data_IF_150023571076
#
_entry.id   IF_150023571076
#
_cell.length_a   1.000
_cell.length_b   1.000
_cell.length_c   1.000
_cell.angle_alpha   90.00
_cell.angle_beta   90.00
_cell.angle_gamma   90.00
#
_symmetry.space_group_name_H-M   'P 1'
#
loop_
_entity.id
_entity.type
_entity.pdbx_description
1 polymer ?
#
# COMPACT_ATOMS: atom_id res chain seq x y z
N UNK A 1 9.99 7.32 1.51
CA UNK A 1 9.25 7.80 1.61
C UNK A 1 7.48 8.24 0.81
N UNK A 2 6.52 7.56 1.01
CA UNK A 2 5.29 7.15 -0.40
C UNK A 2 4.32 8.79 0.01
N UNK A 3 4.64 9.78 -0.31
CA UNK A 3 3.29 10.82 -0.01
C UNK A 3 2.30 10.59 -1.12
N UNK A 4 1.04 10.48 -1.04
CA UNK A 4 0.20 10.19 -2.09
C UNK A 4 -0.42 11.72 -1.98
N UNK A 5 0.05 12.33 -2.98
CA UNK A 5 -0.53 14.11 -3.54
C UNK A 5 -1.00 13.91 -4.72
N UNK A 6 -2.14 14.18 -5.38
CA UNK A 6 -2.16 14.18 -6.78
C UNK A 6 -1.94 15.76 -7.38
N UNK A 7 -0.90 15.77 -6.67
CA UNK A 7 -0.67 17.25 -7.55
C UNK A 7 0.66 17.11 -7.91
N UNK A 8 1.37 18.45 -8.55
CA UNK A 8 2.79 18.54 -9.00
C UNK A 8 3.51 18.88 -7.69
N UNK A 9 3.25 19.30 -7.32
CA UNK A 9 3.56 20.06 -5.46
C UNK A 9 4.02 18.58 -4.53
N UNK A 10 3.39 17.24 -4.69
CA UNK A 10 3.37 15.86 -4.28
C UNK A 10 4.84 15.42 -4.75
N UNK A 11 5.25 15.94 -6.23
CA UNK A 11 6.05 14.99 -6.60
C UNK A 11 7.47 15.57 -6.01
N UNK A 12 7.76 16.91 -5.91
CA UNK A 12 8.53 18.40 -5.83
C UNK A 12 8.92 18.07 -4.53
N UNK A 13 7.81 17.81 -3.35
CA UNK A 13 8.15 17.45 -2.40
C UNK A 13 8.97 16.18 -1.90
N UNK A 14 8.56 15.39 -2.13
CA UNK A 14 9.17 13.70 -2.13
C UNK A 14 10.14 13.86 -2.71
N UNK A 15 10.96 14.65 -3.79
CA UNK A 15 12.36 14.94 -4.41
C UNK A 15 13.04 15.54 -3.82
N UNK A 16 12.65 16.85 -2.94
CA UNK A 16 13.05 17.55 -1.75
C UNK A 16 13.49 17.12 -0.56
N UNK A 17 13.28 15.60 -0.42
CA UNK A 17 13.00 15.03 0.91
C UNK A 17 13.76 13.78 0.49
N UNK A 18 14.55 13.93 -0.96
CA UNK A 18 15.94 12.81 -1.00
C UNK A 18 15.42 11.59 -1.86
N UNK A 19 14.02 11.73 -2.15
CA UNK A 19 13.75 10.43 -2.45
C UNK A 19 14.12 10.19 -3.77
N UNK A 20 15.24 9.47 -4.23
CA UNK A 20 15.50 9.33 -5.60
C UNK A 20 14.46 8.49 -6.77
N UNK A 21 13.40 7.54 -6.05
CA UNK A 21 12.38 7.04 -7.01
C UNK A 21 10.89 7.28 -6.81
N UNK A 22 10.44 8.56 -7.06
CA UNK A 22 9.06 8.75 -6.33
C UNK A 22 8.22 8.25 -7.64
N UNK A 23 6.85 7.40 -7.10
CA UNK A 23 6.18 6.25 -7.63
C UNK A 23 4.98 6.98 -7.54
N UNK A 24 4.34 8.43 -8.37
CA UNK A 24 3.24 8.76 -8.06
C UNK A 24 2.33 8.59 -9.76
N UNK A 25 1.60 8.22 -9.97
CA UNK A 25 1.10 7.60 -10.88
C UNK A 25 0.38 8.54 -11.32
N UNK A 26 0.16 9.86 -12.86
CA UNK A 26 -0.19 11.08 -13.21
C UNK A 26 -1.66 10.46 -13.53
N UNK A 27 -2.79 10.97 -13.08
CA UNK A 27 -3.96 10.61 -13.10
C UNK A 27 -4.36 11.74 -14.51
N UNK A 28 -5.47 11.03 -15.53
CA UNK A 28 -6.25 11.77 -16.47
C UNK A 28 -4.86 11.89 -17.67
N UNK A 29 -5.11 12.66 -18.81
CA UNK A 29 -4.14 12.94 -19.64
C UNK A 29 -2.79 12.49 -19.13
N UNK A 30 -1.88 11.98 -19.78
CA UNK A 30 -0.37 11.73 -19.97
C UNK A 30 0.25 12.01 -20.81
N UNK A 31 1.56 12.96 -21.60
CA UNK A 31 2.36 12.95 -22.05
C UNK A 31 3.32 11.65 -22.41
N UNK A 32 3.59 11.64 -23.35
CA UNK A 32 4.77 11.13 -23.88
C UNK A 32 5.88 10.25 -23.19
N UNK A 33 6.71 11.99 -22.40
CA UNK A 33 7.44 11.98 -21.18
C UNK A 33 6.99 11.21 -20.22
N UNK A 34 5.94 11.27 -19.77
CA UNK A 34 5.33 10.72 -18.50
C UNK A 34 4.41 9.05 -19.03
N UNK A 35 4.35 8.82 -19.98
CA UNK A 35 4.04 7.61 -20.13
C UNK A 35 5.53 6.64 -19.91
N UNK A 36 6.65 7.08 -20.88
CA UNK A 36 7.82 6.85 -20.47
C UNK A 36 8.30 6.47 -19.23
N UNK A 37 8.49 7.39 -18.68
CA UNK A 37 8.82 7.37 -16.79
C UNK A 37 7.95 6.47 -16.11
N UNK A 38 6.85 6.67 -16.86
CA UNK A 38 5.75 5.27 -15.85
C UNK A 38 5.93 4.31 -16.28
N UNK A 39 6.65 3.76 -17.60
CA UNK A 39 6.55 2.45 -17.67
C UNK A 39 8.49 1.66 -17.40
N UNK A 40 9.09 2.81 -16.75
CA UNK A 40 10.02 1.92 -16.39
C UNK A 40 9.80 1.49 -15.37
N UNK A 41 10.75 0.29 -15.12
CA UNK A 41 10.62 -1.28 -14.44
C UNK A 41 10.31 -0.99 -12.93
N UNK A 42 11.01 0.32 -12.36
CA UNK A 42 11.63 0.26 -11.10
C UNK A 42 10.05 0.93 -10.35
N UNK A 43 9.65 1.97 -11.60
CA UNK A 43 7.98 2.61 -10.95
C UNK A 43 6.67 1.39 -11.38
N UNK A 44 7.13 0.60 -12.43
CA UNK A 44 5.97 -0.56 -12.30
C UNK A 44 5.94 -1.59 -11.14
N UNK A 45 7.52 -2.05 -11.07
CA UNK A 45 7.37 -2.71 -9.36
C UNK A 45 6.87 -1.38 -8.03
N UNK A 46 7.04 -0.72 -8.07
CA UNK A 46 6.68 0.10 -7.20
C UNK A 46 5.56 0.60 -6.78
N UNK A 47 4.48 0.32 -7.94
CA UNK A 47 2.93 0.61 -8.19
C UNK A 47 2.47 -0.66 -7.84
N UNK A 48 3.27 -2.11 -8.06
CA UNK A 48 2.53 -2.87 -7.61
C UNK A 48 2.72 -3.56 -6.01
N UNK A 49 4.17 -3.04 -5.76
CA UNK A 49 3.73 -3.08 -4.12
C UNK A 49 2.67 -2.03 -3.17
N UNK A 50 2.64 -1.17 -3.47
CA UNK A 50 1.76 -0.10 -3.26
C UNK A 50 0.10 -0.77 -3.82
N UNK A 51 0.14 -1.49 -4.36
CA UNK A 51 -1.10 -1.70 -5.15
C UNK A 51 -1.29 -3.39 -4.15
N UNK A 52 -0.42 -4.07 -4.22
CA UNK A 52 -0.13 -5.65 -2.98
C UNK A 52 -0.41 -5.29 -1.42
N UNK A 53 -0.03 -3.94 -1.20
CA UNK A 53 -0.34 -3.08 0.29
C UNK A 53 -1.46 -3.11 0.68
N UNK A 54 -2.37 -2.34 -0.43
CA UNK A 54 -4.09 -2.04 -0.29
C UNK A 54 -5.18 -3.80 -0.13
N UNK A 55 -4.10 -4.41 -1.27
CA UNK A 55 -4.50 -5.83 -1.82
C UNK A 55 -4.68 -6.54 -0.10
N UNK A 56 -3.43 -6.74 0.96
CA UNK A 56 -3.48 -6.93 2.09
C UNK A 56 -4.54 -6.40 3.12
N UNK A 57 -4.53 -5.24 3.21
CA UNK A 57 -5.56 -4.44 4.05
C UNK A 57 -6.92 -4.60 4.22
N UNK A 58 -7.59 -4.84 2.60
CA UNK A 58 -8.47 -5.44 2.08
C UNK A 58 -8.68 -6.63 2.57
N UNK A 59 -7.90 -7.85 2.17
CA UNK A 59 -8.21 -9.17 2.67
C UNK A 59 -7.82 -9.23 4.19
N UNK A 60 -7.24 -8.58 4.96
CA UNK A 60 -7.42 -8.22 6.28
C UNK A 60 -8.81 -7.95 7.06
N UNK A 61 -9.53 -6.98 6.64
CA UNK A 61 -10.80 -6.25 6.70
C UNK A 61 -11.44 -7.71 6.36
N UNK A 62 -11.53 -8.04 5.10
CA UNK A 62 -12.71 -8.93 4.97
C UNK A 62 -12.64 -10.44 5.28
N UNK A 63 -11.56 -10.62 5.64
CA UNK A 63 -11.26 -11.95 5.95
C UNK A 63 -10.50 -12.52 7.64
N UNK A 64 -10.31 -11.65 7.56
CA UNK A 64 -9.60 -11.52 9.09
C UNK A 64 -9.90 -10.82 9.85
N UNK A 65 -11.16 -10.39 10.36
CA UNK A 65 -12.08 -9.27 11.41
C UNK A 65 -11.14 -8.10 11.45
N UNK A 66 -10.17 -7.24 11.04
CA UNK A 66 -9.80 -5.90 10.71
C UNK A 66 -10.73 -5.18 10.53
N UNK A 67 -11.90 -5.11 10.09
CA UNK A 67 -12.67 -4.22 9.76
C UNK A 67 -13.55 -3.51 10.72
N UNK A 68 -13.98 -3.97 12.12
CA UNK A 68 -14.26 -3.63 12.82
C UNK A 68 -13.79 -4.16 14.46
N UNK A 69 -13.30 -3.33 15.00
CA UNK A 69 -13.03 -4.11 16.57
C UNK A 69 -14.89 -4.53 17.37
N UNK A 70 -14.14 -5.58 18.12
CA UNK A 70 -15.34 -6.28 19.54
C UNK A 70 -15.03 -5.38 20.60
N UNK A 71 -13.82 -4.83 20.46
CA UNK A 71 -13.38 -4.24 21.98
C UNK A 71 -13.50 -2.93 21.87
N UNK A 72 -13.82 -2.04 22.97
CA UNK A 72 -14.32 -0.85 23.09
C UNK A 72 -12.40 0.20 23.03
N UNK A 73 -12.28 1.08 22.76
CA UNK A 73 -11.37 2.03 23.02
C UNK A 73 -10.16 1.62 21.85
N UNK A 74 -9.28 2.93 21.74
CA UNK A 74 -7.88 2.49 20.85
C UNK A 74 -7.37 1.42 21.07
N UNK A 75 -7.04 0.84 22.17
CA UNK A 75 -6.50 0.27 22.56
C UNK A 75 -6.79 -1.42 22.28
N UNK A 76 -7.99 -1.68 22.05
CA UNK A 76 -9.38 -2.98 21.48
C UNK A 76 -9.27 -2.82 19.65
N UNK A 77 -9.19 -1.55 18.81
CA UNK A 77 -8.93 -1.27 17.88
C UNK A 77 -7.83 -2.10 17.48
N UNK A 78 -6.13 -1.52 18.13
CA UNK A 78 -5.04 -1.60 17.98
C UNK A 78 -4.83 -3.73 18.28
N UNK A 79 -5.59 -4.02 19.01
CA UNK A 79 -5.71 -5.42 19.14
C UNK A 79 -6.42 -6.18 18.03
N UNK A 80 -7.21 -5.68 17.58
CA UNK A 80 -7.86 -6.43 16.83
C UNK A 80 -7.50 -6.25 14.92
N UNK A 81 -6.24 -5.25 14.73
CA UNK A 81 -5.47 -4.88 13.86
C UNK A 81 -4.56 -6.42 13.89
N UNK A 82 -3.64 -6.30 14.91
CA UNK A 82 -3.02 -7.78 15.33
C UNK A 82 -2.87 -8.62 15.38
N UNK A 83 -4.49 -9.12 15.73
CA UNK A 83 -5.21 -10.49 15.66
C UNK A 83 -5.38 -10.72 14.42
N UNK A 84 -5.89 -9.88 13.82
CA UNK A 84 -6.15 -10.19 11.76
C UNK A 84 -4.79 -10.27 11.40
N UNK A 85 -3.78 -9.87 11.47
CA UNK A 85 -2.12 -9.93 10.77
C UNK A 85 -1.60 -11.21 11.41
N UNK A 86 -1.46 -11.84 12.44
CA UNK A 86 -1.61 -12.96 12.96
C UNK A 86 -2.53 -13.92 12.70
N UNK A 87 -3.49 -14.03 12.18
CA UNK A 87 -4.29 -14.73 11.52
C UNK A 87 -3.83 -14.70 10.07
N UNK A 88 -3.75 -13.81 9.61
CA UNK A 88 -3.57 -13.97 7.97
C UNK A 88 -1.90 -14.81 7.27
N UNK A 89 -1.12 -14.12 8.79
CA UNK A 89 0.12 -15.07 8.79
C UNK A 89 0.05 -16.63 8.87
N UNK A 90 -0.41 -17.26 10.01
CA UNK A 90 -0.27 -18.45 10.14
C UNK A 90 -1.11 -19.10 9.20
N UNK A 91 -2.31 -18.67 8.83
CA UNK A 91 -3.00 -19.28 7.45
C UNK A 91 -2.02 -19.18 6.22
N UNK A 92 -1.32 -18.17 5.63
CA UNK A 92 0.04 -18.31 4.48
C UNK A 92 1.04 -19.41 4.98
N UNK A 93 1.43 -19.32 6.39
CA UNK A 93 2.27 -20.75 6.64
C UNK A 93 1.51 -22.06 6.01
N UNK A 94 0.34 -21.94 7.02
CA UNK A 94 -0.65 -22.96 6.82
C UNK A 94 -0.19 -23.71 5.61
N UNK A 95 -0.52 -22.58 4.24
CA UNK A 95 -0.93 -23.21 3.11
C UNK A 95 0.21 -23.80 2.26
N UNK A 96 1.72 -23.69 2.60
CA UNK A 96 2.37 -23.49 2.18
C UNK A 96 3.48 -24.67 2.70
N UNK A 97 2.72 -25.49 4.04
CA UNK A 97 3.47 -26.46 4.34
C UNK A 97 2.57 -27.71 4.08
N UNK A 98 1.51 -28.09 3.45
CA UNK A 98 1.54 -29.04 2.80
C UNK A 98 1.14 -28.96 1.25
#
# INVERSE_FOLDING_TARGET
MIAASNSTDGERRVWALGVHHAVIPKPGFRSRERIDYERQRWFRRGRAWRAGGEARIARLKHRFGMARSRYRGERGMVRTVYWAAIANNLTAIASRVG
#
